data_IF_981804964882
#
_entry.id   IF_981804964882
#
_cell.length_a   1.000
_cell.length_b   1.000
_cell.length_c   1.000
_cell.angle_alpha   90.00
_cell.angle_beta   90.00
_cell.angle_gamma   90.00
#
_symmetry.space_group_name_H-M   'P 1'
#
loop_
_entity.id
_entity.type
_entity.pdbx_description
1 polymer ?
#
# COMPACT_ATOMS: atom_id res chain seq x y z
N UNK A 1 -9.60 24.87 7.38
CA UNK A 1 -10.37 23.72 7.27
C UNK A 1 -10.68 23.73 5.38
N UNK A 2 -9.58 22.13 4.92
CA UNK A 2 -9.66 21.92 4.03
C UNK A 2 -10.74 21.89 2.99
N UNK A 3 -11.94 21.92 2.59
CA UNK A 3 -12.94 22.02 2.17
C UNK A 3 -13.13 20.95 0.88
N UNK A 4 -13.70 19.89 1.29
CA UNK A 4 -13.82 18.50 0.45
C UNK A 4 -15.18 18.64 -0.25
N UNK A 5 -15.49 18.43 -1.36
CA UNK A 5 -16.12 18.91 -2.43
C UNK A 5 -17.71 17.60 -2.28
N UNK A 6 -18.78 18.02 -2.12
CA UNK A 6 -19.75 17.09 -2.06
C UNK A 6 -19.72 16.21 -3.35
N UNK A 7 -19.39 16.97 -4.70
CA UNK A 7 -19.20 16.45 -6.51
C UNK A 7 -17.51 16.50 -6.17
N UNK A 8 -17.19 15.60 -6.91
CA UNK A 8 -15.99 15.78 -7.76
C UNK A 8 -15.90 16.44 -8.67
N UNK A 9 -14.92 17.17 -9.12
CA UNK A 9 -14.90 18.26 -10.02
C UNK A 9 -14.43 17.70 -11.20
N UNK A 10 -14.46 18.13 -12.57
CA UNK A 10 -14.24 17.60 -13.72
C UNK A 10 -12.81 17.57 -14.31
N UNK A 11 -12.08 16.57 -14.27
CA UNK A 11 -10.63 16.18 -14.60
C UNK A 11 -10.24 17.15 -15.83
N UNK A 12 -9.42 18.16 -16.50
CA UNK A 12 -9.47 18.49 -17.78
C UNK A 12 -8.81 17.40 -18.51
N UNK A 13 -9.31 16.83 -19.79
CA UNK A 13 -8.56 16.17 -20.29
C UNK A 13 -8.83 14.29 -19.93
N UNK A 14 -7.90 14.03 -19.68
CA UNK A 14 -7.70 12.47 -19.36
C UNK A 14 -8.50 11.68 -20.69
N UNK A 15 -8.17 10.41 -20.83
CA UNK A 15 -8.73 8.91 -21.96
C UNK A 15 -9.72 8.42 -20.96
N UNK A 16 -11.27 8.25 -21.64
CA UNK A 16 -12.34 6.80 -21.35
C UNK A 16 -11.65 5.91 -21.84
N UNK A 17 -10.67 4.90 -21.17
CA UNK A 17 -10.46 3.50 -21.62
C UNK A 17 -11.80 2.79 -21.03
N UNK A 18 -11.86 1.30 -22.35
CA UNK A 18 -12.96 0.38 -21.61
C UNK A 18 -12.12 -0.48 -20.77
N UNK A 19 -12.67 -0.62 -18.93
CA UNK A 19 -12.06 -0.39 -17.97
C UNK A 19 -11.49 -2.27 -18.27
N UNK A 20 -12.51 -2.89 -18.24
CA UNK A 20 -12.70 -4.64 -18.57
C UNK A 20 -12.61 -5.14 -17.40
N UNK A 21 -12.40 -4.69 -16.58
CA UNK A 21 -12.93 -5.53 -15.08
C UNK A 21 -13.47 -6.38 -14.88
N UNK A 22 -14.75 -6.22 -15.28
CA UNK A 22 -15.77 -7.61 -15.71
C UNK A 22 -14.99 -8.76 -15.78
N UNK A 23 -14.19 -8.61 -16.70
CA UNK A 23 -12.76 -10.06 -16.84
C UNK A 23 -12.29 -10.45 -15.50
N UNK A 24 -11.44 -9.36 -15.33
CA UNK A 24 -10.74 -10.13 -14.01
C UNK A 24 -11.31 -10.15 -12.68
N UNK A 25 -12.27 -9.36 -12.52
CA UNK A 25 -12.94 -9.57 -11.28
C UNK A 25 -13.97 -10.83 -11.15
N UNK A 26 -13.85 -11.93 -12.52
CA UNK A 26 -14.98 -13.00 -12.30
C UNK A 26 -14.79 -14.26 -11.73
N UNK A 27 -13.62 -14.15 -10.89
CA UNK A 27 -12.64 -15.07 -9.98
C UNK A 27 -12.14 -14.57 -8.72
N UNK A 28 -13.03 -15.11 -7.78
CA UNK A 28 -12.55 -14.37 -6.60
C UNK A 28 -11.03 -14.20 -6.25
N UNK A 29 -11.08 -13.07 -5.01
CA UNK A 29 -9.45 -13.72 -4.42
C UNK A 29 -9.40 -15.07 -3.81
N UNK A 30 -8.06 -15.84 -4.47
CA UNK A 30 -8.04 -16.54 -3.97
C UNK A 30 -6.82 -17.13 -3.27
N UNK A 31 -6.31 -17.93 -2.36
CA UNK A 31 -5.17 -17.94 -1.82
C UNK A 31 -3.50 -18.37 -2.31
N UNK A 32 -2.66 -18.14 -2.69
CA UNK A 32 -1.81 -18.77 -3.85
C UNK A 32 -1.52 -19.94 -3.15
N UNK A 33 -0.84 -20.94 -3.44
CA UNK A 33 -0.26 -22.30 -3.37
C UNK A 33 0.89 -21.66 -2.98
N UNK A 34 1.97 -21.86 -1.91
CA UNK A 34 3.63 -21.98 -1.89
C UNK A 34 3.91 -22.53 -3.01
N UNK A 35 4.72 -21.72 -3.67
CA UNK A 35 6.07 -22.53 -4.07
C UNK A 35 7.34 -22.64 -3.71
N UNK A 36 7.39 -24.14 -4.28
CA UNK A 36 9.09 -24.64 -3.92
C UNK A 36 10.02 -24.08 -3.35
N UNK A 37 10.27 -22.71 -4.78
CA UNK A 37 11.44 -21.94 -4.42
C UNK A 37 10.77 -20.42 -4.53
N UNK A 38 11.48 -20.08 -3.76
CA UNK A 38 11.03 -18.29 -3.83
C UNK A 38 12.34 -17.35 -4.07
N UNK A 39 12.52 -16.68 -5.21
CA UNK A 39 13.16 -15.61 -5.28
C UNK A 39 13.14 -14.34 -4.98
N UNK A 40 13.39 -13.86 -3.82
CA UNK A 40 12.68 -12.75 -2.85
C UNK A 40 13.55 -11.50 -3.10
N UNK A 41 13.55 -10.36 -3.98
CA UNK A 41 14.12 -9.18 -4.46
C UNK A 41 14.68 -8.47 -3.28
N UNK A 42 15.86 -8.34 -3.03
CA UNK A 42 16.64 -6.93 -2.00
C UNK A 42 15.76 -5.42 -2.11
N UNK A 43 15.18 -4.92 -3.91
CA UNK A 43 14.79 -4.27 -3.95
C UNK A 43 13.31 -3.99 -4.59
N UNK A 44 12.46 -4.14 -3.75
CA UNK A 44 10.94 -4.19 -3.89
C UNK A 44 10.54 -2.73 -3.95
N UNK A 45 11.17 -1.85 -3.24
CA UNK A 45 10.43 -0.22 -2.75
C UNK A 45 11.86 0.66 -4.10
N UNK A 46 11.34 1.78 -4.19
CA UNK A 46 11.67 2.99 -4.49
C UNK A 46 12.85 3.11 -3.38
N UNK A 47 14.58 3.75 -4.09
CA UNK A 47 15.63 4.76 -3.25
C UNK A 47 16.36 3.15 -3.09
N UNK A 48 17.31 2.86 -1.67
CA UNK A 48 18.49 2.26 -1.63
C UNK A 48 17.92 0.65 -1.19
N UNK A 49 18.51 -0.14 -2.25
CA UNK A 49 18.05 -1.28 -1.98
C UNK A 49 18.28 -1.78 -0.28
N UNK A 50 18.13 -3.06 0.19
CA UNK A 50 18.40 -3.51 1.08
C UNK A 50 19.57 -4.12 1.33
N UNK A 51 20.49 -4.48 2.49
CA UNK A 51 21.44 -5.56 2.23
C UNK A 51 21.01 -6.80 2.99
N UNK A 52 21.29 -7.47 2.42
CA UNK A 52 20.99 -9.34 3.03
C UNK A 52 21.73 -9.48 4.32
N UNK A 53 20.45 -9.80 5.24
CA UNK A 53 21.31 -10.42 6.57
C UNK A 53 21.65 -12.05 6.63
N UNK A 54 20.85 -12.34 5.68
CA UNK A 54 21.47 -13.89 5.61
C UNK A 54 22.42 -14.90 4.81
N UNK A 55 22.91 -15.47 4.57
CA UNK A 55 23.73 -16.19 3.99
C UNK A 55 23.11 -17.65 3.52
N UNK A 56 23.51 -18.60 2.14
CA UNK A 56 23.33 -19.79 2.02
C UNK A 56 23.32 -21.11 2.95
N UNK A 57 22.40 -21.72 3.57
CA UNK A 57 22.08 -22.92 4.58
C UNK A 57 21.53 -22.22 5.94
N UNK A 58 21.69 -20.79 5.68
CA UNK A 58 20.25 -20.18 6.84
C UNK A 58 18.91 -20.83 6.79
N UNK A 59 18.33 -20.84 8.38
CA UNK A 59 16.83 -21.26 7.70
C UNK A 59 16.49 -20.05 8.48
N UNK A 60 15.08 -20.17 7.99
CA UNK A 60 14.66 -18.65 7.68
C UNK A 60 12.80 -18.89 8.27
N UNK A 61 12.21 -18.18 8.66
CA UNK A 61 10.65 -18.07 9.27
C UNK A 61 9.87 -16.65 8.42
N UNK A 62 8.64 -17.33 7.99
CA UNK A 62 8.06 -16.48 7.94
C UNK A 62 7.71 -14.68 8.54
N UNK A 63 8.10 -14.16 7.83
CA UNK A 63 7.69 -12.36 8.56
C UNK A 63 9.13 -12.68 9.53
N UNK A 64 10.28 -13.08 9.08
CA UNK A 64 11.63 -12.77 9.60
C UNK A 64 12.29 -12.26 8.70
N UNK A 65 13.51 -10.83 9.08
CA UNK A 65 13.97 -10.23 8.40
C UNK A 65 14.61 -10.45 8.09
N UNK A 66 15.35 -10.54 6.36
CA UNK A 66 16.10 -11.20 5.79
C UNK A 66 17.03 -10.18 4.47
N UNK A 67 16.50 -8.64 4.87
CA UNK A 67 17.07 -7.77 4.39
C UNK A 67 16.98 -6.31 4.84
N UNK A 68 18.19 -5.86 5.15
CA UNK A 68 17.85 -4.18 6.55
C UNK A 68 17.90 -3.23 5.30
N UNK A 69 16.49 -2.56 5.90
CA UNK A 69 17.30 -1.38 5.01
C UNK A 69 18.06 -0.37 5.74
N UNK A 70 18.94 0.30 4.72
CA UNK A 70 20.14 1.42 5.01
C UNK A 70 20.34 2.56 4.47
N UNK A 71 18.88 2.85 4.82
CA UNK A 71 18.73 4.70 4.26
C UNK A 71 17.51 5.06 4.36
N UNK A 72 17.11 5.93 4.72
CA UNK A 72 15.94 6.70 4.90
C UNK A 72 14.76 6.50 3.79
N UNK A 73 14.74 6.35 2.62
CA UNK A 73 14.31 6.07 1.98
C UNK A 73 14.95 4.55 0.99
N UNK A 74 14.38 3.51 2.20
CA UNK A 74 14.71 2.28 1.34
C UNK A 74 13.73 1.33 3.06
N UNK A 75 13.70 -0.08 2.87
CA UNK A 75 12.61 -1.05 3.68
C UNK A 75 13.24 -1.96 4.08
N UNK A 76 12.67 -2.77 4.67
CA UNK A 76 13.32 -4.02 5.39
C UNK A 76 12.68 -4.82 4.72
N UNK A 77 13.50 -5.81 4.24
CA UNK A 77 12.24 -7.45 3.28
C UNK A 77 12.81 -8.52 4.28
N UNK A 78 11.60 -9.05 3.87
CA UNK A 78 11.18 -10.09 5.47
C UNK A 78 11.12 -11.87 4.68
N UNK A 79 10.86 -12.72 5.03
CA UNK A 79 11.14 -13.81 4.66
C UNK A 79 9.65 -13.90 3.95
N UNK A 80 9.04 -14.66 2.81
CA UNK A 80 7.81 -14.74 2.41
C UNK A 80 6.88 -16.09 3.26
N UNK A 81 7.92 -17.30 3.61
CA UNK A 81 7.95 -18.46 4.25
C UNK A 81 8.92 -18.73 5.02
N UNK A 82 8.66 -19.65 5.47
CA UNK A 82 9.32 -20.63 6.35
C UNK A 82 10.43 -21.23 5.32
N UNK A 83 12.04 -21.56 5.57
CA UNK A 83 12.57 -22.75 4.89
C UNK A 83 13.95 -21.98 4.85
N UNK A 84 14.98 -23.05 3.86
CA UNK A 84 16.12 -22.86 4.00
C UNK A 84 16.50 -21.50 3.01
N UNK A 85 17.49 -20.73 3.09
CA UNK A 85 18.15 -20.10 2.08
C UNK A 85 19.04 -20.65 1.38
N UNK A 86 19.32 -20.71 0.43
CA UNK A 86 20.31 -21.50 -0.89
C UNK A 86 20.93 -20.55 -1.48
N UNK A 87 20.88 -19.69 -2.12
CA UNK A 87 21.41 -18.33 -2.44
C UNK A 87 21.86 -17.05 -1.82
N UNK A 88 22.33 -15.93 -2.28
CA UNK A 88 22.44 -14.47 -2.09
C UNK A 88 22.88 -14.07 -3.32
N UNK A 89 22.22 -13.59 -4.23
CA UNK A 89 23.15 -13.44 -5.87
C UNK A 89 22.00 -12.77 -6.67
N UNK A 90 22.29 -11.86 -7.58
CA UNK A 90 21.92 -11.64 -8.71
C UNK A 90 20.99 -12.49 -9.35
N UNK A 91 19.63 -12.17 -9.69
CA UNK A 91 18.49 -12.96 -10.62
C UNK A 91 17.46 -12.32 -11.05
N UNK A 92 16.87 -12.49 -11.96
CA UNK A 92 16.03 -11.78 -12.58
C UNK A 92 14.72 -11.29 -12.03
N UNK A 93 14.52 -10.29 -11.95
CA UNK A 93 13.22 -9.75 -11.60
C UNK A 93 12.16 -8.98 -12.41
N UNK A 94 11.06 -9.20 -11.98
CA UNK A 94 10.03 -8.50 -12.59
C UNK A 94 10.08 -6.97 -12.95
N UNK A 95 10.52 -6.42 -13.08
CA UNK A 95 11.06 -4.93 -13.69
C UNK A 95 11.47 -5.02 -14.89
N UNK A 96 10.71 -3.75 -15.72
CA UNK A 96 10.94 -3.28 -17.06
C UNK A 96 11.94 -3.16 -17.57
N UNK A 97 13.31 -3.11 -16.78
CA UNK A 97 14.37 -3.04 -17.26
C UNK A 97 14.99 -4.56 -18.10
N UNK A 98 14.60 -5.17 -17.49
CA UNK A 98 15.11 -6.93 -17.95
C UNK A 98 16.57 -7.28 -16.75
N UNK A 99 16.82 -6.59 -16.39
CA UNK A 99 18.16 -6.61 -15.90
C UNK A 99 17.84 -7.10 -14.02
N UNK A 100 19.14 -8.19 -13.78
CA UNK A 100 18.96 -8.70 -12.99
C UNK A 100 18.93 -7.91 -11.17
N UNK A 101 18.58 -8.20 -10.11
CA UNK A 101 19.00 -7.29 -8.84
C UNK A 101 19.66 -8.56 -7.75
N UNK A 102 20.03 -8.00 -6.67
CA UNK A 102 20.22 -8.45 -5.34
C UNK A 102 18.75 -9.37 -5.05
N UNK A 103 19.20 -10.45 -5.05
CA UNK A 103 17.87 -11.28 -4.61
C UNK A 103 18.68 -12.33 -3.13
N UNK A 104 17.27 -13.00 -2.26
CA UNK A 104 17.47 -14.16 -2.02
C UNK A 104 17.09 -15.31 -2.18
N UNK A 105 17.44 -16.24 -2.48
CA UNK A 105 16.90 -17.58 -2.66
C UNK A 105 16.42 -18.56 -1.25
N UNK A 106 15.04 -18.56 -1.65
CA UNK A 106 14.44 -19.72 -0.38
C UNK A 106 13.58 -20.94 -1.14
N UNK A 107 14.13 -21.96 -0.65
CA UNK A 107 13.38 -23.16 -0.85
C UNK A 107 12.56 -23.71 0.59
N UNK A 108 11.04 -23.43 0.27
CA UNK A 108 10.23 -23.47 1.16
C UNK A 108 10.45 -24.73 2.27
N UNK A 109 9.96 -24.94 2.80
CA UNK A 109 9.42 -26.54 4.09
C UNK A 109 8.37 -26.73 3.78
N UNK A 110 7.53 -26.11 3.45
CA UNK A 110 6.16 -26.42 3.09
C UNK A 110 5.69 -26.27 4.29
N UNK A 111 5.53 -25.84 5.64
CA UNK A 111 5.05 -25.88 6.85
C UNK A 111 4.44 -24.36 6.94
N UNK A 112 4.82 -23.16 6.30
CA UNK A 112 4.92 -21.96 6.53
C UNK A 112 4.85 -21.31 8.11
N UNK A 113 5.94 -21.76 8.66
CA UNK A 113 6.04 -21.07 10.02
C UNK A 113 6.45 -19.85 10.42
N UNK A 114 5.53 -19.25 11.03
CA UNK A 114 5.63 -17.33 11.03
C UNK A 114 7.21 -17.70 12.08
N UNK A 115 7.56 -16.71 12.06
CA UNK A 115 8.29 -15.75 13.45
C UNK A 115 7.61 -15.40 14.58
N UNK A 116 7.53 -14.75 15.55
CA UNK A 116 7.40 -13.79 16.50
C UNK A 116 8.19 -12.93 15.93
N UNK A 117 7.80 -11.75 15.21
CA UNK A 117 7.97 -10.31 15.03
C UNK A 117 8.61 -9.31 15.92
N UNK A 118 7.49 -9.34 17.37
CA UNK A 118 7.49 -8.58 18.25
C UNK A 118 6.53 -7.25 17.88
N UNK A 119 6.04 -7.15 16.30
CA UNK A 119 5.62 -6.31 16.09
C UNK A 119 4.08 -6.33 16.03
N UNK A 120 3.68 -5.96 17.28
CA UNK A 120 2.27 -5.62 17.83
C UNK A 120 2.22 -4.92 18.66
N UNK A 121 1.36 -3.84 18.06
CA UNK A 121 0.73 -2.58 18.30
C UNK A 121 -0.67 -3.47 18.68
N UNK A 122 -0.90 -3.33 20.77
CA UNK A 122 -2.08 -3.92 21.04
C UNK A 122 -3.00 -1.98 21.14
N UNK A 123 -4.01 -1.99 20.75
CA UNK A 123 -4.57 -0.22 21.23
C UNK A 123 -3.95 0.10 20.42
N UNK A 124 -3.71 0.02 19.05
CA UNK A 124 -2.87 0.66 17.88
C UNK A 124 -3.55 2.32 17.66
N UNK A 125 -4.80 2.77 18.54
CA UNK A 125 -5.58 4.04 18.39
C UNK A 125 -4.86 4.89 19.38
N UNK A 126 -4.25 4.23 20.62
CA UNK A 126 -3.63 4.50 21.85
C UNK A 126 -2.33 4.88 21.51
N UNK A 127 -1.68 4.45 20.96
CA UNK A 127 0.13 4.13 20.89
C UNK A 127 0.33 5.56 20.33
N UNK A 128 1.75 5.84 20.73
CA UNK A 128 2.00 7.13 20.09
C UNK A 128 2.52 7.10 18.88
N UNK A 129 2.32 7.96 17.90
CA UNK A 129 2.07 7.79 15.98
C UNK A 129 3.84 7.62 15.88
N UNK A 130 5.02 8.38 16.85
CA UNK A 130 6.32 7.70 16.49
C UNK A 130 6.53 6.67 16.51
N UNK A 131 5.67 5.37 17.45
CA UNK A 131 5.77 3.98 17.82
C UNK A 131 5.03 3.48 16.46
N UNK A 132 3.98 3.86 16.27
CA UNK A 132 3.30 3.49 14.87
C UNK A 132 4.01 3.25 13.66
N UNK A 133 4.58 4.93 13.62
CA UNK A 133 5.65 4.95 12.15
C UNK A 133 6.99 4.33 11.98
N UNK A 134 7.23 4.00 13.51
CA UNK A 134 8.60 2.99 13.55
C UNK A 134 8.22 1.47 13.39
N UNK A 135 6.95 0.95 13.73
CA UNK A 135 6.63 -0.62 13.83
C UNK A 135 6.21 -0.64 11.88
N UNK A 136 5.32 0.59 11.21
CA UNK A 136 5.39 0.06 10.20
C UNK A 136 6.71 0.46 8.99
N UNK A 137 7.74 1.30 9.70
CA UNK A 137 8.79 1.02 8.86
C UNK A 137 9.48 -0.66 9.46
N UNK A 138 9.73 -0.80 10.65
CA UNK A 138 10.19 -2.25 10.72
C UNK A 138 9.45 -3.26 10.30
N UNK A 139 8.03 -3.03 9.54
CA UNK A 139 7.03 -4.09 9.15
C UNK A 139 7.61 -4.24 7.55
N UNK A 140 8.39 -3.06 6.71
CA UNK A 140 8.49 -2.95 5.78
C UNK A 140 7.32 -2.85 4.86
N UNK A 141 6.51 -1.82 5.30
CA UNK A 141 5.09 -1.54 4.58
C UNK A 141 5.61 -0.58 3.75
N UNK A 142 5.70 -0.63 2.58
CA UNK A 142 5.58 0.23 1.16
C UNK A 142 3.75 0.34 0.24
N UNK A 143 4.06 1.50 -0.35
CA UNK A 143 2.82 1.95 -1.52
C UNK A 143 2.97 0.48 -3.04
N UNK A 144 1.93 -0.23 -2.75
CA UNK A 144 1.62 -0.99 -3.54
C UNK A 144 1.00 -0.30 -5.04
N UNK A 145 0.84 0.78 -5.43
CA UNK A 145 0.54 1.47 -6.43
C UNK A 145 1.45 1.69 -7.93
N UNK A 146 2.89 1.00 -7.62
CA UNK A 146 3.47 1.68 -8.52
C UNK A 146 5.07 1.44 -8.26
N UNK A 147 5.10 3.06 -7.33
CA UNK A 147 6.43 2.69 -6.61
C UNK A 147 6.92 2.38 -5.47
N UNK A 148 6.23 1.40 -5.11
CA UNK A 148 7.21 1.03 -3.80
C UNK A 148 7.62 1.80 -2.99
N UNK A 149 6.75 3.12 -2.70
CA UNK A 149 7.23 4.30 -1.53
C UNK A 149 7.55 3.65 -0.37
N UNK A 150 8.32 3.66 0.78
CA UNK A 150 7.89 3.10 2.18
C UNK A 150 7.30 3.77 2.82
N UNK A 151 6.07 3.33 3.23
CA UNK A 151 4.98 4.03 3.89
C UNK A 151 4.85 5.12 5.33
N UNK A 152 6.34 4.55 6.19
CA UNK A 152 6.99 5.13 6.94
C UNK A 152 7.52 6.59 6.77
N UNK A 153 7.53 6.64 5.24
CA UNK A 153 8.51 8.07 5.13
C UNK A 153 7.25 8.84 4.69
N UNK A 154 5.93 8.68 4.39
CA UNK A 154 5.22 9.32 4.04
C UNK A 154 4.40 9.71 5.77
N UNK A 155 4.19 8.53 6.43
CA UNK A 155 3.45 8.74 7.73
C UNK A 155 4.27 10.02 8.96
N UNK A 156 5.28 10.08 8.15
CA UNK A 156 6.13 11.31 8.73
C UNK A 156 6.70 12.42 7.97
N UNK A 157 5.36 13.63 8.50
CA UNK A 157 5.72 15.11 7.27
C UNK A 157 6.64 15.95 8.00
N UNK A 158 7.08 15.57 9.41
CA UNK A 158 7.70 16.26 10.02
C UNK A 158 6.99 17.35 11.20
N UNK A 159 8.15 17.59 12.45
CA UNK A 159 7.73 18.42 13.23
C UNK A 159 6.32 19.56 13.02
N UNK A 160 7.16 20.24 12.05
CA UNK A 160 6.11 21.22 12.45
C UNK A 160 5.16 21.67 10.95
N UNK A 161 4.86 20.19 10.65
CA UNK A 161 3.80 20.15 9.72
C UNK A 161 2.44 19.20 9.90
N UNK A 162 1.11 20.76 10.46
CA UNK A 162 0.16 19.75 10.60
C UNK A 162 -0.45 19.22 9.54
N UNK A 163 -1.25 17.71 9.19
CA UNK A 163 -1.60 17.20 8.16
C UNK A 163 -3.37 17.35 8.97
N UNK A 164 -4.17 18.49 7.87
CA UNK A 164 -5.47 18.36 8.16
C UNK A 164 -6.29 16.98 7.35
N UNK A 165 -5.46 16.93 6.68
CA UNK A 165 -6.56 16.11 5.97
C UNK A 165 -5.85 14.60 5.05
N UNK A 166 -6.76 13.25 5.24
CA UNK A 166 -5.48 12.12 4.38
C UNK A 166 -6.59 11.89 3.51
N UNK A 167 -6.04 11.64 1.86
CA UNK A 167 -6.92 11.38 1.14
C UNK A 167 -6.15 10.09 0.45
N UNK A 168 -6.96 9.01 0.63
CA UNK A 168 -6.76 7.58 0.22
C UNK A 168 -6.78 7.68 -0.91
N UNK A 169 -6.55 6.93 -2.25
CA UNK A 169 -6.37 6.49 -3.47
C UNK A 169 -7.01 5.28 -3.56
N UNK A 170 -8.58 5.21 -4.14
CA UNK A 170 -8.69 3.70 -4.08
C UNK A 170 -9.22 3.75 -5.86
N UNK A 171 -8.89 4.80 -6.52
CA UNK A 171 -8.38 4.59 -7.82
C UNK A 171 -7.88 4.25 -8.63
N UNK A 172 -8.63 3.00 -9.82
CA UNK A 172 -7.82 2.02 -10.35
C UNK A 172 -8.09 2.33 -11.83
N UNK A 173 -7.32 3.62 -12.02
CA UNK A 173 -8.00 3.30 -13.64
C UNK A 173 -7.05 2.74 -15.13
N UNK A 174 -6.38 1.53 -14.82
CA UNK A 174 -5.58 0.81 -15.95
C UNK A 174 -7.08 0.20 -16.13
N UNK A 175 -7.00 -0.18 -17.76
CA UNK A 175 -7.47 -1.74 -18.32
C UNK A 175 -7.39 -2.90 -17.42
N UNK A 176 -8.58 -3.63 -17.04
CA UNK A 176 -7.75 -5.17 -16.72
C UNK A 176 -7.58 -5.18 -15.12
N UNK A 177 -6.79 -4.01 -14.93
CA UNK A 177 -6.53 -4.12 -13.10
C UNK A 177 -8.09 -4.00 -12.32
N UNK A 178 -7.56 -5.01 -11.39
CA UNK A 178 -9.25 -4.78 -10.25
C UNK A 178 -8.76 -5.43 -9.00
N UNK A 179 -6.80 -5.33 -8.45
CA UNK A 179 -6.59 -5.52 -7.46
C UNK A 179 -6.75 -4.67 -6.34
N UNK A 180 -7.12 -3.44 -6.00
CA UNK A 180 -8.10 -2.59 -5.06
C UNK A 180 -9.13 -2.28 -5.51
N UNK A 181 -9.59 -2.74 -5.80
CA UNK A 181 -11.55 -2.77 -6.42
C UNK A 181 -12.04 -4.45 -5.31
N UNK A 182 -11.25 -5.27 -6.00
CA UNK A 182 -11.05 -6.70 -5.00
C UNK A 182 -11.06 -6.28 -3.25
N UNK A 183 -9.68 -5.73 -3.26
CA UNK A 183 -8.93 -5.47 -1.58
C UNK A 183 -10.57 -4.72 -1.08
N UNK A 184 -11.10 -3.33 -1.36
CA UNK A 184 -11.76 -2.90 -1.01
C UNK A 184 -13.43 -4.12 -0.50
N UNK A 185 -13.42 -4.92 -1.53
CA UNK A 185 -14.77 -5.57 -1.39
C UNK A 185 -14.44 -6.84 -0.30
N UNK A 186 -13.44 -7.66 -0.79
CA UNK A 186 -13.38 -8.89 0.03
C UNK A 186 -12.75 -8.41 1.66
N UNK A 187 -11.63 -7.09 1.70
CA UNK A 187 -11.03 -7.06 3.50
C UNK A 187 -11.34 -5.67 3.62
N UNK A 188 -12.96 -5.09 3.21
CA UNK A 188 -13.13 -4.17 3.79
C UNK A 188 -12.68 -3.71 5.03
N UNK A 189 -12.90 -4.41 5.81
CA UNK A 189 -12.11 -3.81 7.43
C UNK A 189 -11.14 -3.63 7.71
N UNK A 190 -9.89 -4.29 6.94
CA UNK A 190 -8.63 -4.24 6.77
C UNK A 190 -8.29 -2.87 6.08
N UNK A 191 -9.07 -2.51 5.16
CA UNK A 191 -8.89 -1.24 4.55
C UNK A 191 -8.80 -0.42 5.32
N UNK A 192 -10.18 -0.25 6.12
CA UNK A 192 -10.74 0.72 6.96
C UNK A 192 -9.96 0.95 8.32
N UNK A 193 -9.44 -0.29 8.60
CA UNK A 193 -8.58 -0.20 9.96
C UNK A 193 -6.90 0.43 9.59
N UNK A 194 -6.48 0.00 8.52
CA UNK A 194 -5.34 0.82 7.47
C UNK A 194 -5.61 2.09 7.30
N UNK A 195 -6.71 3.03 6.85
CA UNK A 195 -7.05 4.06 7.03
C UNK A 195 -6.96 4.64 8.39
N UNK A 196 -7.44 3.67 9.40
CA UNK A 196 -7.55 4.83 10.72
C UNK A 196 -6.21 4.64 11.45
N UNK A 197 -5.16 3.76 11.13
CA UNK A 197 -4.02 3.54 11.65
C UNK A 197 -3.28 4.94 10.67
N UNK A 198 -3.50 4.91 9.48
CA UNK A 198 -2.57 6.12 9.16
C UNK A 198 -3.02 7.47 9.48
N UNK A 199 -4.53 7.30 9.82
CA UNK A 199 -5.30 8.92 10.12
C UNK A 199 -4.45 9.30 11.56
N UNK A 200 -4.59 8.23 12.52
CA UNK A 200 -4.08 8.36 13.97
C UNK A 200 -2.59 8.39 13.75
N UNK A 201 -1.57 8.47 13.12
CA UNK A 201 0.01 8.36 13.04
C UNK A 201 0.18 9.77 12.13
N UNK A 202 -1.12 9.98 11.60
CA UNK A 202 -0.52 11.44 10.87
C UNK A 202 -1.15 12.34 11.68
N UNK A 203 -1.94 12.39 12.40
CA UNK A 203 -2.82 13.41 13.47
C UNK A 203 -3.79 14.17 12.74
N UNK A 204 -4.67 13.18 11.67
CA UNK A 204 -5.34 13.97 10.11
C UNK A 204 -6.43 14.02 10.75
N UNK A 205 -7.36 15.24 10.70
CA UNK A 205 -8.68 15.89 11.39
C UNK A 205 -9.93 15.22 10.71
N UNK A 206 -9.40 14.27 9.26
CA UNK A 206 -10.70 13.64 8.70
C UNK A 206 -9.61 12.97 7.33
N UNK A 207 -10.43 12.09 6.50
CA UNK A 207 -10.53 11.19 5.45
C UNK A 207 -11.15 11.06 4.27
N UNK A 208 -10.90 11.46 2.99
CA UNK A 208 -11.30 11.46 2.10
C UNK A 208 -10.96 10.00 1.55
N UNK A 209 -11.57 9.21 1.11
CA UNK A 209 -11.18 8.02 0.17
C UNK A 209 -12.10 8.05 -1.09
N UNK A 210 -11.12 8.30 -2.22
CA UNK A 210 -11.33 8.52 -3.68
C UNK A 210 -11.71 6.97 -4.38
N UNK A 211 -12.95 7.39 -4.96
CA UNK A 211 -13.28 5.84 -5.62
C UNK A 211 -13.74 5.96 -7.03
N UNK A 212 -13.35 5.42 -7.86
CA UNK A 212 -13.52 5.38 -9.36
C UNK A 212 -15.23 4.89 -8.95
N UNK A 213 -16.04 5.90 -10.21
CA UNK A 213 -17.79 5.64 -10.32
C UNK A 213 -17.91 3.91 -10.90
N UNK A 214 -17.19 3.59 -11.81
CA UNK A 214 -17.38 2.36 -12.44
C UNK A 214 -17.34 1.53 -11.37
N UNK A 215 -16.82 1.27 -9.93
CA UNK A 215 -16.58 0.38 -8.79
C UNK A 215 -18.08 0.56 -7.68
N UNK A 216 -19.04 0.48 -8.28
CA UNK A 216 -20.29 0.67 -7.20
C UNK A 216 -20.06 -0.59 -6.09
N UNK A 217 -19.58 -1.67 -6.05
CA UNK A 217 -19.24 -2.64 -5.33
C UNK A 217 -18.88 -2.48 -4.59
N UNK A 218 -17.42 -2.27 -4.31
CA UNK A 218 -16.53 -1.13 -3.01
C UNK A 218 -16.80 0.03 -2.58
N UNK A 219 -17.91 0.83 -3.67
CA UNK A 219 -18.30 1.65 -2.69
C UNK A 219 -19.26 1.52 -1.58
N UNK A 220 -20.34 0.71 -2.26
CA UNK A 220 -21.35 -0.06 -1.08
C UNK A 220 -20.88 -0.88 0.39
N UNK A 221 -19.52 -1.45 0.08
CA UNK A 221 -19.08 -2.05 1.23
C UNK A 221 -18.57 -1.39 1.99
N UNK A 222 -17.39 -0.41 1.46
CA UNK A 222 -16.95 0.78 2.38
C UNK A 222 -17.94 1.81 2.78
N UNK A 223 -19.07 2.12 2.34
CA UNK A 223 -19.83 2.95 2.68
C UNK A 223 -20.58 2.35 3.93
N UNK A 224 -21.33 0.91 4.00
CA UNK A 224 -21.59 -0.10 4.82
C UNK A 224 -20.82 -0.37 6.20
N UNK A 225 -19.22 -0.63 5.74
CA UNK A 225 -18.61 -0.98 7.12
C UNK A 225 -18.56 0.87 7.53
N UNK A 226 -18.26 1.88 7.24
CA UNK A 226 -18.14 2.97 7.82
C UNK A 226 -19.37 3.47 8.87
N UNK A 227 -20.65 3.41 7.91
CA UNK A 227 -21.50 3.32 9.16
C UNK A 227 -22.04 2.16 10.22
N UNK A 228 -21.09 1.07 10.32
CA UNK A 228 -21.34 0.42 10.96
C UNK A 228 -20.76 0.57 11.74
N UNK A 229 -18.96 1.22 11.68
CA UNK A 229 -18.19 1.57 12.53
C UNK A 229 -18.21 2.70 12.92
N UNK A 230 -19.53 3.74 12.84
CA UNK A 230 -19.78 4.87 13.49
C UNK A 230 -18.51 6.07 12.88
N UNK A 231 -17.82 5.99 11.98
CA UNK A 231 -17.04 6.74 11.14
C UNK A 231 -17.23 8.11 10.23
N UNK A 232 -18.00 8.95 10.91
CA UNK A 232 -18.43 10.31 10.13
C UNK A 232 -17.19 11.15 9.68
N UNK A 233 -15.97 10.95 10.68
CA UNK A 233 -15.07 11.58 10.09
C UNK A 233 -14.47 11.08 8.88
N UNK A 234 -14.65 9.78 7.99
CA UNK A 234 -13.98 9.30 6.52
C UNK A 234 -15.36 9.66 5.68
N UNK A 235 -14.88 10.18 4.56
CA UNK A 235 -15.90 10.55 3.24
C UNK A 235 -15.50 9.24 2.30
N UNK A 236 -16.14 9.44 1.39
CA UNK A 236 -16.19 8.26 0.06
C UNK A 236 -16.70 9.55 -0.95
N UNK A 237 -15.75 9.49 -1.78
CA UNK A 237 -16.01 11.19 -2.85
C UNK A 237 -16.03 9.42 -4.72
N UNK A 238 -16.64 9.27 -4.74
CA UNK A 238 -16.74 9.11 -6.13
C UNK A 238 -16.14 9.56 -7.32
N UNK A 239 -15.21 9.21 -7.93
CA UNK A 239 -14.59 10.18 -8.81
C UNK A 239 -14.59 9.21 -10.33
N UNK A 240 -15.10 10.22 -11.29
CA UNK A 240 -14.78 9.75 -12.57
C UNK A 240 -13.96 8.77 -13.39
N UNK A 241 -14.43 7.21 -13.73
CA UNK A 241 -13.07 6.93 -14.24
C UNK A 241 -12.68 7.63 -15.55
N UNK A 242 -11.81 7.93 -15.24
CA UNK A 242 -10.67 8.79 -16.51
C UNK A 242 -9.34 8.40 -16.91
N UNK A 243 -9.10 8.29 -17.43
CA UNK A 243 -7.56 7.54 -17.45
C UNK A 243 -6.76 9.51 -17.45
N UNK A 244 -5.98 9.72 -16.60
CA UNK A 244 -5.41 9.16 -15.64
C UNK A 244 -5.64 9.43 -13.74
N UNK A 245 -7.14 9.53 -14.04
CA UNK A 245 -7.94 10.40 -12.68
C UNK A 245 -7.57 10.04 -11.15
N UNK A 246 -6.79 8.49 -11.31
CA UNK A 246 -6.04 7.93 -10.13
C UNK A 246 -5.10 8.18 -10.27
N UNK A 247 -4.19 9.60 -10.70
CA UNK A 247 -2.88 10.06 -10.70
C UNK A 247 -3.12 10.92 -9.27
N UNK A 248 -1.87 11.48 -8.57
CA UNK A 248 -2.39 11.30 -7.06
C UNK A 248 -2.80 12.94 -7.03
N UNK A 249 -2.19 13.84 -7.78
CA UNK A 249 -2.86 15.35 -8.40
C UNK A 249 -4.13 15.24 -9.00
N UNK A 250 -4.60 14.61 -9.69
CA UNK A 250 -5.68 14.77 -9.95
C UNK A 250 -6.94 14.44 -9.20
N UNK A 251 -6.63 13.24 -8.90
CA UNK A 251 -7.35 12.56 -7.41
C UNK A 251 -7.40 14.08 -6.53
N UNK A 252 -6.56 14.61 -5.94
CA UNK A 252 -6.70 15.74 -4.66
C UNK A 252 -7.62 16.78 -5.75
N UNK A 253 -7.18 16.98 -6.69
CA UNK A 253 -7.69 17.94 -7.49
C UNK A 253 -9.57 17.73 -7.75
N UNK A 254 -9.74 16.45 -8.06
CA UNK A 254 -10.92 16.45 -7.81
C UNK A 254 -11.78 16.45 -6.69
N UNK A 255 -10.80 15.79 -5.74
CA UNK A 255 -11.98 16.09 -4.46
C UNK A 255 -11.79 17.25 -3.56
N UNK A 256 -10.84 18.28 -3.55
CA UNK A 256 -10.74 18.96 -2.99
C UNK A 256 -10.96 20.66 -3.44
N UNK A 257 -10.56 20.81 -4.96
CA UNK A 257 -10.05 21.84 -5.50
C UNK A 257 -9.22 22.70 -4.95
N UNK A 258 -8.08 21.99 -5.12
CA UNK A 258 -6.69 22.19 -4.75
C UNK A 258 -5.64 21.67 -5.70
N UNK A 259 -5.18 22.70 -6.06
CA UNK A 259 -3.54 21.89 -6.86
C UNK A 259 -2.21 22.01 -6.11
N UNK A 260 -1.41 20.92 -5.70
CA UNK A 260 -0.96 20.92 -4.93
C UNK A 260 0.53 22.10 -5.71
N UNK A 261 1.53 22.86 -4.67
CA UNK A 261 2.50 23.46 -5.61
C UNK A 261 3.62 22.82 -5.89
N UNK A 262 3.81 21.55 -5.91
CA UNK A 262 4.93 20.96 -5.37
C UNK A 262 4.91 19.29 -5.49
N UNK A 263 5.81 18.30 -6.44
CA UNK A 263 5.38 17.21 -6.63
C UNK A 263 5.74 16.69 -5.28
N UNK A 264 6.74 17.36 -4.39
CA UNK A 264 7.05 16.26 -3.32
C UNK A 264 6.40 16.37 -2.35
N UNK A 265 5.25 17.54 -2.00
CA UNK A 265 4.33 17.68 -0.70
C UNK A 265 3.53 15.90 -1.25
N UNK A 266 3.56 15.90 -2.27
CA UNK A 266 2.40 13.57 -2.49
C UNK A 266 2.98 13.15 -3.07
N UNK A 267 3.76 13.03 -2.68
CA UNK A 267 4.86 11.48 -3.28
C UNK A 267 4.70 10.40 -2.29
N UNK A 268 3.33 9.91 -2.33
CA UNK A 268 2.71 9.23 -2.22
C UNK A 268 2.25 7.51 -2.98
#
# INVERSE_FOLDING_TARGET
MVSILEQPLAIPGGLRLASSKSQSLRTPVRQARLPERLIVPLSQHIGVPADALVKPGDKVLKGQLIGRSTDYISAPVHAPTSGTVTDVGDYPVPHPSGLNASCVVIIADGEDRAADTGLKIDRVLEADPADIRQQVRAAGIVGLGGAGFPSAVKLNPGPDRQVELLVINGAECEPFISCDEALMRCCTQDVIDGIRIMQHALGAQQVVIGVEDNMPSAIDCLGKCLEACGADDIRIVPVPSLYPAGGEKQLIYACLLYTSPSPRDFSC
#
